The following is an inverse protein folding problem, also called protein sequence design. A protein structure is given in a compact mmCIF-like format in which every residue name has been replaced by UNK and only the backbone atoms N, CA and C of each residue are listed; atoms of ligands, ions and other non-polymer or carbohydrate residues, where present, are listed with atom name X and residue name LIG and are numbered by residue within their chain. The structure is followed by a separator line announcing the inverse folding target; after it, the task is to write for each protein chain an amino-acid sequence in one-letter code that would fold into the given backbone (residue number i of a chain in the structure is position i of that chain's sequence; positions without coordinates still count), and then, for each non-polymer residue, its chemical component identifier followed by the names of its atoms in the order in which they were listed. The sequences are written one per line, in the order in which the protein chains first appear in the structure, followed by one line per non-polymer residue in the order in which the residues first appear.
data_IF_753540195481
#
_entry.id   IF_753540195481
#
_cell.length_a   1.000
_cell.length_b   1.000
_cell.length_c   1.000
_cell.angle_alpha   90.00
_cell.angle_beta   90.00
_cell.angle_gamma   90.00
#
_symmetry.space_group_name_H-M   'P 1'
#
loop_
_entity.id
_entity.type
_entity.pdbx_description
1 polymer ?
#
# COMPACT_ATOMS: atom_id res chain seq x y z
N UNK A 1 57.92 26.26 12.67
CA UNK A 1 56.04 26.57 11.95
C UNK A 1 54.92 25.57 12.55
N UNK A 2 55.27 24.69 13.71
CA UNK A 2 54.10 24.28 14.10
C UNK A 2 54.06 24.55 15.50
N UNK A 3 54.96 25.14 15.92
CA UNK A 3 54.94 25.51 17.58
C UNK A 3 53.50 27.37 17.23
N UNK A 4 52.97 27.89 16.26
CA UNK A 4 52.69 29.11 16.61
C UNK A 4 51.06 28.58 16.28
N UNK A 5 50.67 27.78 15.43
CA UNK A 5 48.92 26.67 15.34
C UNK A 5 48.16 26.87 16.61
N UNK A 6 49.62 26.10 17.50
CA UNK A 6 48.94 25.55 18.76
C UNK A 6 48.46 25.85 20.08
N UNK A 7 48.85 27.65 19.08
CA UNK A 7 48.80 28.50 20.71
C UNK A 7 47.28 29.18 20.46
N UNK A 8 46.56 29.37 19.12
CA UNK A 8 45.17 29.86 18.71
C UNK A 8 44.23 29.27 19.39
N UNK A 9 44.62 27.68 19.21
CA UNK A 9 43.49 26.92 19.58
C UNK A 9 42.86 26.59 20.87
N UNK A 10 43.53 26.63 22.11
CA UNK A 10 43.47 26.49 23.30
C UNK A 10 42.77 27.68 23.87
N UNK A 11 42.45 29.06 23.03
CA UNK A 11 41.35 29.95 23.49
C UNK A 11 39.87 29.51 23.22
N UNK A 12 39.85 28.06 22.32
CA UNK A 12 38.46 27.61 22.32
C UNK A 12 38.07 26.60 22.55
N UNK A 13 38.56 25.94 23.90
CA UNK A 13 38.01 24.56 24.87
C UNK A 13 37.49 25.39 25.29
N UNK A 14 36.87 26.51 26.05
CA UNK A 14 36.24 27.15 27.13
C UNK A 14 35.29 27.65 26.39
N UNK A 15 34.33 27.17 25.60
CA UNK A 15 32.50 27.96 25.84
C UNK A 15 32.16 27.16 26.77
N UNK A 16 31.58 27.78 27.66
CA UNK A 16 30.99 26.79 28.84
C UNK A 16 29.57 25.98 27.76
N UNK A 17 29.23 24.89 28.51
CA UNK A 17 28.46 23.89 28.15
C UNK A 17 26.76 24.69 27.74
N UNK A 18 26.16 24.65 27.13
CA UNK A 18 24.89 25.58 27.54
C UNK A 18 24.26 25.34 28.44
N UNK A 19 23.36 26.19 29.53
CA UNK A 19 22.43 25.84 30.68
C UNK A 19 21.77 24.90 30.14
N UNK A 20 21.69 24.05 31.13
CA UNK A 20 20.44 22.96 30.90
C UNK A 20 18.93 23.28 30.52
N UNK A 21 18.80 24.18 30.77
CA UNK A 21 17.39 25.06 30.46
C UNK A 21 17.62 25.92 29.45
N UNK A 22 18.68 26.36 28.68
CA UNK A 22 18.81 26.67 27.50
C UNK A 22 18.76 25.86 26.25
N UNK A 23 19.80 24.91 26.89
CA UNK A 23 19.49 23.37 25.83
C UNK A 23 18.04 22.63 25.70
N UNK A 24 17.35 22.90 27.21
CA UNK A 24 15.33 22.39 27.01
C UNK A 24 15.29 23.13 25.93
N UNK A 25 15.30 24.88 26.20
CA UNK A 25 14.19 25.61 25.06
C UNK A 25 14.41 25.51 23.81
N UNK A 26 16.14 25.14 23.65
CA UNK A 26 16.25 25.15 21.68
C UNK A 26 15.81 23.87 21.40
N UNK A 27 15.76 22.99 22.27
CA UNK A 27 15.18 21.65 21.81
C UNK A 27 13.34 21.93 21.84
N UNK A 28 13.04 22.02 22.63
CA UNK A 28 11.64 22.77 22.42
C UNK A 28 10.81 23.48 21.26
N UNK A 29 12.08 24.63 21.00
CA UNK A 29 11.56 25.35 19.79
C UNK A 29 12.11 24.67 18.41
N UNK A 30 12.87 23.84 18.55
CA UNK A 30 13.17 22.91 17.26
C UNK A 30 12.14 21.74 17.45
N UNK A 31 11.75 21.14 18.09
CA UNK A 31 10.02 20.72 18.12
C UNK A 31 9.43 21.19 17.59
N UNK A 32 8.85 22.09 18.04
CA UNK A 32 7.74 23.22 17.71
C UNK A 32 7.86 23.84 16.08
N UNK A 33 9.10 23.88 15.54
CA UNK A 33 9.56 24.09 13.95
C UNK A 33 9.35 22.78 13.13
N UNK A 34 9.75 21.56 14.18
CA UNK A 34 9.80 20.42 13.22
C UNK A 34 7.80 20.27 13.28
N UNK A 35 7.28 20.22 14.41
CA UNK A 35 5.75 20.52 14.02
C UNK A 35 4.80 21.01 13.02
N UNK A 36 5.82 22.43 12.86
CA UNK A 36 5.10 23.58 12.22
C UNK A 36 5.49 23.43 10.77
N UNK A 37 6.76 22.74 10.71
CA UNK A 37 6.86 21.84 9.16
C UNK A 37 6.05 20.78 9.10
N UNK A 38 6.13 20.33 9.58
CA UNK A 38 4.92 19.14 8.99
C UNK A 38 3.46 19.49 9.16
N UNK A 39 2.82 20.33 10.02
CA UNK A 39 2.11 20.77 9.84
C UNK A 39 1.47 21.37 8.04
N UNK A 40 2.56 22.26 7.61
CA UNK A 40 2.31 23.11 6.27
C UNK A 40 2.81 22.41 5.24
N UNK A 41 3.39 21.18 5.55
CA UNK A 41 3.41 20.23 4.01
C UNK A 41 2.05 19.06 4.15
N UNK A 42 1.62 18.97 5.59
CA UNK A 42 0.42 18.08 5.23
C UNK A 42 -0.89 19.14 4.51
N UNK A 43 -0.94 20.53 5.21
CA UNK A 43 -1.64 21.88 4.79
C UNK A 43 -1.04 21.62 3.13
N UNK A 44 -0.29 21.80 2.47
CA UNK A 44 -0.05 21.91 1.49
C UNK A 44 -0.19 20.51 0.34
N UNK A 45 -0.25 19.30 0.81
CA UNK A 45 -0.27 18.47 0.22
C UNK A 45 -2.21 17.74 -0.07
N UNK A 46 -2.98 18.94 1.42
CA UNK A 46 -4.04 18.71 1.40
C UNK A 46 -4.48 19.32 -0.41
N UNK A 47 -3.75 21.09 -0.06
CA UNK A 47 -4.24 21.84 -1.18
C UNK A 47 -4.14 21.41 -2.65
N UNK A 48 -3.08 20.34 -2.66
CA UNK A 48 -2.54 19.88 -3.79
C UNK A 48 -3.67 18.71 -4.26
N UNK A 49 -3.79 17.82 -3.14
CA UNK A 49 -4.60 16.93 -3.34
C UNK A 49 -5.70 17.48 -4.05
N UNK A 50 -6.32 18.46 -3.54
CA UNK A 50 -7.55 19.31 -3.72
C UNK A 50 -7.44 19.88 -5.38
N UNK A 51 -6.36 20.56 -5.29
CA UNK A 51 -6.55 21.19 -6.79
C UNK A 51 -5.99 19.89 -7.71
N UNK A 52 -5.41 18.91 -7.75
CA UNK A 52 -5.45 17.47 -8.84
C UNK A 52 -6.63 17.06 -8.55
N UNK A 53 -7.35 17.31 -7.71
CA UNK A 53 -8.81 15.86 -7.53
C UNK A 53 -9.73 17.47 -8.68
N UNK A 54 -9.28 18.51 -8.32
CA UNK A 54 -10.53 19.70 -9.45
C UNK A 54 -10.23 19.37 -11.06
N UNK A 55 -8.52 19.22 -11.31
CA UNK A 55 -8.27 19.15 -12.42
C UNK A 55 -8.23 17.55 -13.13
N UNK A 56 -8.14 17.16 -12.26
CA UNK A 56 -8.48 15.26 -12.85
C UNK A 56 -10.17 15.68 -12.65
N UNK A 57 -11.33 16.41 -12.30
CA UNK A 57 -12.25 16.26 -12.10
C UNK A 57 -13.05 16.64 -13.71
N UNK A 58 -12.21 17.59 -14.06
CA UNK A 58 -12.75 18.30 -15.40
C UNK A 58 -11.77 17.16 -16.44
N UNK A 59 -10.96 16.75 -16.72
CA UNK A 59 -10.11 15.66 -16.98
C UNK A 59 -10.50 14.42 -17.29
N UNK A 60 -11.26 13.95 -15.87
CA UNK A 60 -12.63 12.56 -16.17
C UNK A 60 -13.86 12.80 -16.51
N UNK A 61 -14.45 13.81 -16.52
CA UNK A 61 -15.82 14.19 -17.46
C UNK A 61 -15.99 14.23 -19.01
N UNK A 62 -14.16 14.24 -19.11
CA UNK A 62 -14.17 13.89 -20.61
C UNK A 62 -13.48 12.95 -21.17
N UNK A 63 -13.40 12.18 -20.44
CA UNK A 63 -12.49 10.87 -20.74
C UNK A 63 -13.31 9.31 -20.74
N UNK A 64 -14.21 9.53 -19.97
CA UNK A 64 -15.13 8.39 -20.23
C UNK A 64 -16.43 8.84 -18.80
N UNK A 65 -17.92 8.35 -18.86
CA UNK A 65 -19.13 8.40 -18.23
C UNK A 65 -18.84 8.03 -17.10
N UNK A 66 -19.19 8.34 -15.76
CA UNK A 66 -19.34 7.25 -14.87
C UNK A 66 -19.49 5.77 -14.98
N UNK A 67 -21.15 5.90 -15.44
CA UNK A 67 -21.25 4.95 -15.70
C UNK A 67 -20.46 3.94 -16.40
N UNK A 68 -19.71 4.47 -17.67
CA UNK A 68 -18.86 3.46 -18.15
C UNK A 68 -17.13 3.00 -17.56
N UNK A 69 -16.74 3.61 -16.21
CA UNK A 69 -15.56 3.23 -15.24
C UNK A 69 -16.38 1.58 -14.39
N UNK A 70 -17.70 2.01 -14.47
CA UNK A 70 -18.61 0.41 -13.61
C UNK A 70 -18.95 -0.37 -14.59
N UNK A 71 -18.45 -0.03 -15.43
CA UNK A 71 -19.13 -1.14 -16.76
C UNK A 71 -17.55 -1.79 -17.09
N UNK A 72 -16.34 -1.07 -17.01
CA UNK A 72 -14.83 -1.46 -17.28
C UNK A 72 -14.01 -0.14 -18.05
N UNK A 73 -12.96 -0.37 -17.74
CA UNK A 73 -12.70 0.73 -18.77
C UNK A 73 -11.30 -0.15 -19.58
N UNK A 74 -11.71 0.01 -21.21
CA UNK A 74 -10.88 -0.86 -22.14
C UNK A 74 -9.68 -0.53 -21.87
N UNK A 75 -8.81 -2.09 -22.35
CA UNK A 75 -7.33 -1.97 -22.27
C UNK A 75 -6.87 -1.25 -22.51
N UNK A 76 -7.25 -0.18 -23.87
CA UNK A 76 -6.51 0.22 -24.54
C UNK A 76 -6.40 1.64 -24.02
N UNK A 77 -6.88 1.88 -23.03
CA UNK A 77 -7.25 3.35 -22.14
C UNK A 77 -6.28 3.56 -20.91
N UNK A 78 -6.09 2.19 -20.47
CA UNK A 78 -6.11 2.17 -19.04
C UNK A 78 -4.74 3.02 -18.30
N UNK A 79 -3.89 2.95 -19.67
CA UNK A 79 -2.67 3.30 -19.31
C UNK A 79 -2.83 5.04 -18.84
N UNK A 80 -3.57 5.60 -19.42
CA UNK A 80 -4.14 6.77 -19.22
C UNK A 80 -4.61 6.95 -18.21
N UNK A 81 -5.99 6.29 -17.97
CA UNK A 81 -6.57 6.52 -16.78
C UNK A 81 -5.79 6.08 -15.48
N UNK A 82 -5.22 5.03 -15.16
CA UNK A 82 -4.83 5.10 -13.91
C UNK A 82 -4.03 5.69 -13.58
N UNK A 83 -3.18 6.26 -15.01
CA UNK A 83 -1.95 6.90 -14.38
C UNK A 83 -2.33 8.29 -13.63
N UNK A 84 -3.17 8.83 -14.56
CA UNK A 84 -4.28 10.34 -13.70
C UNK A 84 -4.98 10.17 -12.49
N UNK A 85 -5.44 8.76 -12.06
CA UNK A 85 -5.83 8.51 -10.89
C UNK A 85 -5.55 8.40 -9.55
N UNK A 86 -4.27 7.70 -10.31
CA UNK A 86 -3.05 7.33 -9.25
C UNK A 86 -2.43 8.19 -9.18
N UNK A 87 -1.80 9.43 -9.96
CA UNK A 87 -0.99 10.35 -10.11
C UNK A 87 0.36 10.01 -10.01
N UNK A 88 1.29 11.54 -9.31
CA UNK A 88 2.74 11.46 -9.93
C UNK A 88 3.21 12.43 -8.51
N UNK A 89 2.80 12.19 -7.32
CA UNK A 89 2.54 12.87 -6.13
C UNK A 89 4.02 12.93 -6.10
N UNK A 90 5.03 12.00 -6.14
CA UNK A 90 6.30 11.53 -5.82
C UNK A 90 7.43 12.55 -6.42
N UNK A 91 6.74 13.03 -7.72
CA UNK A 91 7.41 13.96 -8.59
C UNK A 91 8.23 12.92 -9.85
N UNK A 92 8.10 11.52 -9.90
CA UNK A 92 9.45 10.90 -10.30
C UNK A 92 9.38 10.71 -12.08
N UNK A 93 10.22 11.24 -12.70
CA UNK A 93 10.62 11.64 -13.94
C UNK A 93 10.86 10.25 -14.42
N UNK A 94 11.18 10.34 -16.04
CA UNK A 94 11.43 9.07 -16.71
C UNK A 94 12.95 9.04 -16.64
N UNK A 95 14.02 10.28 -16.15
CA UNK A 95 15.59 10.10 -15.80
C UNK A 95 15.24 9.34 -14.46
N UNK A 96 14.73 9.80 -13.33
CA UNK A 96 14.82 9.04 -12.70
C UNK A 96 14.22 7.53 -12.70
N UNK A 97 13.54 6.96 -13.29
CA UNK A 97 13.38 5.29 -13.33
C UNK A 97 14.90 5.28 -14.31
N UNK A 98 15.34 5.54 -15.00
CA UNK A 98 16.57 5.22 -15.89
C UNK A 98 17.72 4.65 -15.00
N UNK A 99 17.76 5.81 -13.84
CA UNK A 99 18.77 5.77 -13.02
C UNK A 99 18.78 4.70 -12.09
N UNK A 100 17.31 4.36 -11.81
CA UNK A 100 16.75 3.10 -11.06
C UNK A 100 16.67 1.84 -11.53
N UNK A 101 16.40 1.88 -12.64
CA UNK A 101 16.64 0.65 -13.65
C UNK A 101 18.03 0.40 -13.65
N UNK A 102 19.14 1.26 -13.93
CA UNK A 102 20.81 0.81 -14.55
C UNK A 102 21.09 0.48 -12.31
N UNK A 103 21.05 1.13 -11.76
CA UNK A 103 21.52 0.45 -10.89
C UNK A 103 21.05 -1.20 -10.26
N UNK A 104 19.03 -1.21 -10.69
CA UNK A 104 18.57 -2.69 -10.68
C UNK A 104 19.03 -3.99 -11.49
N UNK A 105 19.94 -3.72 -12.25
CA UNK A 105 20.79 -3.86 -13.56
C UNK A 105 21.48 -4.79 -12.80
N UNK A 106 22.12 -3.67 -12.67
CA UNK A 106 23.85 -3.89 -12.02
C UNK A 106 23.60 -4.96 -10.53
N UNK A 107 22.28 -4.27 -9.96
CA UNK A 107 22.51 -5.56 -8.49
C UNK A 107 22.30 -6.81 -8.75
N UNK A 108 21.41 -7.06 -10.11
CA UNK A 108 20.77 -8.47 -10.74
C UNK A 108 22.41 -9.08 -11.31
N UNK A 109 23.11 -8.28 -11.87
CA UNK A 109 24.81 -8.91 -12.55
C UNK A 109 24.99 -9.25 -11.65
N UNK A 110 25.60 -8.71 -10.46
CA UNK A 110 26.17 -8.83 -9.13
C UNK A 110 25.59 -9.98 -8.82
N UNK A 111 24.38 -10.65 -8.52
CA UNK A 111 24.15 -11.49 -7.71
C UNK A 111 24.22 -12.95 -8.79
N UNK A 112 24.16 -12.50 -10.10
CA UNK A 112 24.11 -13.46 -10.64
C UNK A 112 25.64 -14.06 -10.86
N UNK A 113 26.69 -13.41 -11.22
CA UNK A 113 27.46 -13.42 -11.10
C UNK A 113 28.45 -14.47 -9.59
N UNK A 114 27.58 -13.76 -8.71
CA UNK A 114 27.75 -14.16 -7.24
C UNK A 114 27.78 -15.90 -6.90
N UNK A 115 26.92 -16.23 -7.65
CA UNK A 115 25.61 -17.49 -7.57
C UNK A 115 27.02 -18.79 -8.47
N UNK A 116 27.93 -18.16 -9.48
CA UNK A 116 28.14 -18.82 -10.44
C UNK A 116 29.21 -19.14 -9.27
N UNK A 117 29.95 -18.58 -8.92
CA UNK A 117 31.13 -17.99 -8.37
C UNK A 117 31.67 -19.28 -6.93
N UNK A 118 30.38 -18.91 -6.42
CA UNK A 118 30.21 -19.39 -4.65
C UNK A 118 29.05 -20.30 -4.56
N UNK A 119 29.59 -21.81 -4.12
CA UNK A 119 28.32 -22.51 -3.83
C UNK A 119 27.79 -22.79 -2.52
N UNK A 120 29.02 -21.62 -1.38
CA UNK A 120 28.54 -21.43 -0.43
C UNK A 120 29.11 -20.17 0.62
N UNK A 121 27.50 -19.86 1.11
CA UNK A 121 27.33 -18.73 1.83
C UNK A 121 29.04 -17.22 1.87
N UNK A 122 27.78 -15.99 1.75
CA UNK A 122 27.97 -15.16 3.29
C UNK A 122 27.13 -13.94 2.24
N UNK A 123 26.40 -13.54 2.40
CA UNK A 123 25.14 -12.38 1.69
C UNK A 123 24.04 -12.37 2.75
N UNK A 124 23.40 -12.89 4.31
CA UNK A 124 22.10 -13.57 4.78
C UNK A 124 21.09 -12.83 4.66
N UNK A 125 21.30 -11.22 4.29
CA UNK A 125 19.92 -10.23 4.44
C UNK A 125 19.49 -9.51 3.55
N UNK A 126 20.62 -9.35 2.45
CA UNK A 126 19.73 -8.67 0.94
C UNK A 126 20.06 -10.01 -0.19
N UNK A 127 21.17 -11.04 0.34
CA UNK A 127 20.67 -11.45 -1.23
C UNK A 127 19.52 -12.44 -0.68
N UNK A 128 18.71 -12.42 0.00
CA UNK A 128 17.31 -13.14 0.21
C UNK A 128 16.38 -12.10 -0.07
N UNK A 129 16.37 -11.09 -0.47
CA UNK A 129 15.31 -10.16 -0.78
C UNK A 129 15.41 -10.41 -2.71
N UNK A 130 16.42 -10.49 -3.36
CA UNK A 130 16.18 -10.72 -4.89
C UNK A 130 15.92 -12.53 -5.31
N UNK A 131 16.57 -13.20 -4.40
CA UNK A 131 15.30 -15.02 -4.50
C UNK A 131 14.17 -15.04 -3.91
N UNK A 132 13.34 -13.72 -2.73
CA UNK A 132 12.72 -13.27 -2.40
C UNK A 132 11.53 -12.86 -4.17
N UNK A 133 12.50 -11.63 -4.38
CA UNK A 133 11.82 -11.63 -5.64
C UNK A 133 11.55 -12.53 -6.96
N UNK A 134 12.32 -13.30 -7.38
CA UNK A 134 12.82 -14.35 -7.98
C UNK A 134 11.30 -15.16 -7.75
N UNK A 135 10.97 -15.77 -6.44
CA UNK A 135 10.15 -16.58 -5.85
C UNK A 135 8.91 -15.83 -6.40
N UNK A 136 8.29 -14.47 -6.27
CA UNK A 136 7.67 -13.79 -6.53
C UNK A 136 6.95 -14.11 -7.84
N UNK A 137 8.07 -13.60 -9.10
CA UNK A 137 7.83 -13.78 -10.18
C UNK A 137 7.61 -15.00 -10.87
N UNK A 138 8.02 -15.79 -9.78
CA UNK A 138 7.53 -17.54 -10.82
C UNK A 138 6.29 -17.75 -10.30
N UNK A 139 5.46 -16.75 -9.33
CA UNK A 139 4.30 -17.44 -8.81
C UNK A 139 3.35 -15.94 -9.26
N UNK A 140 3.73 -15.63 -10.07
CA UNK A 140 3.12 -14.40 -10.53
C UNK A 140 2.49 -14.51 -11.64
N UNK A 141 1.00 -15.08 -11.83
CA UNK A 141 0.08 -15.33 -12.76
C UNK A 141 0.67 -16.14 -14.19
N UNK A 142 1.32 -17.29 -13.33
CA UNK A 142 1.65 -18.04 -13.86
C UNK A 142 0.99 -19.28 -15.26
N UNK A 143 0.07 -18.88 -15.50
CA UNK A 143 -0.81 -19.50 -16.38
C UNK A 143 -0.98 -18.79 -17.67
N UNK A 144 0.23 -17.15 -17.38
CA UNK A 144 -0.05 -16.43 -19.10
C UNK A 144 1.43 -17.01 -19.18
N UNK A 145 2.60 -17.59 -18.66
CA UNK A 145 4.00 -17.86 -18.86
C UNK A 145 4.77 -16.61 -19.51
N UNK A 146 4.09 -15.55 -19.43
CA UNK A 146 4.88 -14.17 -19.67
C UNK A 146 6.03 -13.41 -19.33
N UNK A 147 5.57 -13.83 -17.54
CA UNK A 147 6.73 -12.88 -16.93
C UNK A 147 7.42 -13.64 -16.03
N UNK A 148 7.59 -15.00 -15.90
CA UNK A 148 8.22 -16.51 -15.83
C UNK A 148 9.73 -16.37 -16.41
N UNK A 149 10.34 -17.13 -16.05
CA UNK A 149 11.69 -16.69 -16.95
C UNK A 149 11.61 -17.48 -18.58
N UNK A 150 12.25 -16.18 -19.40
CA UNK A 150 11.74 -16.62 -20.86
C UNK A 150 11.29 -16.21 -21.18
N UNK A 151 9.81 -15.59 -20.88
CA UNK A 151 8.64 -14.76 -21.05
C UNK A 151 9.43 -13.50 -20.91
N UNK A 152 8.74 -12.62 -22.03
CA UNK A 152 8.77 -11.25 -22.30
C UNK A 152 8.88 -10.35 -21.56
N UNK A 153 8.61 -10.49 -20.63
CA UNK A 153 7.87 -9.48 -19.32
C UNK A 153 8.85 -9.69 -17.89
N UNK A 154 9.69 -10.70 -18.30
CA UNK A 154 10.27 -11.40 -17.36
C UNK A 154 11.79 -10.27 -16.44
N UNK A 155 12.16 -9.82 -17.26
CA UNK A 155 13.16 -8.92 -16.83
C UNK A 155 12.77 -7.75 -16.63
N UNK A 156 11.64 -6.91 -17.32
CA UNK A 156 11.18 -5.83 -17.27
C UNK A 156 10.62 -5.79 -15.80
N UNK A 157 9.56 -6.99 -15.71
CA UNK A 157 9.07 -7.27 -13.95
C UNK A 157 10.01 -6.61 -12.95
N UNK A 158 11.19 -7.59 -13.30
CA UNK A 158 12.54 -8.14 -12.52
C UNK A 158 12.81 -6.60 -11.95
N UNK A 159 13.29 -5.82 -12.84
CA UNK A 159 13.59 -4.63 -12.62
C UNK A 159 12.52 -3.36 -12.41
N UNK A 160 11.49 -3.57 -11.55
CA UNK A 160 10.20 -2.87 -11.34
C UNK A 160 10.39 -3.34 -9.79
N UNK A 161 10.94 -4.51 -9.39
CA UNK A 161 10.90 -4.84 -8.17
C UNK A 161 11.95 -4.36 -7.25
N UNK A 162 11.47 -3.42 -6.35
CA UNK A 162 12.19 -3.41 -5.11
C UNK A 162 11.98 -4.34 -3.66
N UNK A 163 11.07 -4.97 -3.69
CA UNK A 163 10.53 -6.15 -2.25
C UNK A 163 9.82 -6.83 -2.38
N UNK A 164 9.82 -7.68 -1.54
CA UNK A 164 8.56 -9.36 -2.03
C UNK A 164 7.46 -8.51 -1.99
N UNK A 165 6.71 -8.90 -2.46
CA UNK A 165 4.98 -9.15 -1.96
C UNK A 165 4.55 -7.81 -3.33
N UNK A 166 5.29 -7.19 -4.13
CA UNK A 166 5.01 -6.20 -5.25
C UNK A 166 4.66 -7.04 -6.65
N UNK A 167 5.04 -8.30 -6.80
CA UNK A 167 5.00 -8.59 -8.16
C UNK A 167 3.94 -8.61 -8.83
N UNK A 168 3.05 -8.84 -7.92
CA UNK A 168 1.59 -9.15 -8.98
C UNK A 168 0.58 -7.88 -9.32
N UNK A 169 1.05 -6.48 -8.70
CA UNK A 169 0.70 -5.35 -8.65
C UNK A 169 1.75 -4.22 -10.17
N UNK A 170 2.74 -5.04 -9.74
CA UNK A 170 4.09 -4.90 -11.26
C UNK A 170 3.86 -5.39 -12.25
N UNK A 171 2.98 -6.48 -12.58
CA UNK A 171 3.13 -7.20 -13.42
C UNK A 171 1.58 -6.20 -13.74
N UNK A 172 0.35 -6.34 -12.91
CA UNK A 172 -0.63 -5.72 -13.77
C UNK A 172 -0.71 -4.22 -14.11
N UNK A 173 0.54 -3.49 -13.54
CA UNK A 173 0.65 -2.36 -14.57
C UNK A 173 1.48 -2.25 -15.74
N UNK A 174 2.13 -3.95 -15.97
CA UNK A 174 3.44 -3.47 -16.55
C UNK A 174 2.44 -3.91 -17.75
N UNK A 175 1.43 -5.17 -17.72
CA UNK A 175 0.04 -5.39 -18.95
C UNK A 175 -0.43 -4.27 -19.45
N UNK A 176 -0.29 -3.28 -18.58
CA UNK A 176 -1.54 -2.06 -19.09
C UNK A 176 -0.71 -0.59 -19.65
N UNK A 177 0.64 -0.34 -19.30
CA UNK A 177 1.69 1.27 -19.32
C UNK A 177 2.55 0.02 -19.53
N UNK A 178 3.44 1.10 -20.47
CA UNK A 178 5.00 1.18 -20.78
C UNK A 178 6.24 0.82 -19.30
N UNK A 179 7.15 0.65 -19.54
CA UNK A 179 7.85 0.06 -18.23
C UNK A 179 8.18 1.34 -17.80
N UNK A 180 8.49 2.44 -17.89
CA UNK A 180 8.49 3.70 -16.99
C UNK A 180 7.58 4.44 -16.01
N UNK A 181 6.09 4.43 -17.04
CA UNK A 181 5.08 4.71 -16.78
C UNK A 181 4.36 4.07 -15.63
N UNK A 182 4.61 2.67 -15.35
CA UNK A 182 4.18 1.36 -14.92
C UNK A 182 5.09 1.98 -13.46
N UNK A 183 6.68 1.82 -13.63
CA UNK A 183 7.09 2.41 -12.40
C UNK A 183 6.68 3.51 -11.89
N UNK A 184 6.84 4.78 -12.30
CA UNK A 184 5.93 5.88 -11.65
C UNK A 184 4.84 5.81 -11.24
N UNK A 185 3.58 4.82 -11.49
CA UNK A 185 2.56 4.75 -11.11
C UNK A 185 2.41 3.58 -9.75
N UNK A 186 3.29 2.53 -10.17
CA UNK A 186 3.58 1.59 -9.42
C UNK A 186 4.21 2.22 -7.60
N UNK A 187 5.24 3.38 -7.30
CA UNK A 187 5.60 4.06 -6.70
C UNK A 187 4.86 5.03 -5.97
N UNK A 188 4.17 5.54 -6.66
CA UNK A 188 2.84 6.54 -5.76
C UNK A 188 1.73 6.04 -5.50
N UNK A 189 1.68 4.42 -5.68
CA UNK A 189 0.49 3.33 -5.44
C UNK A 189 0.88 3.13 -4.08
N UNK A 190 2.11 2.37 -4.08
CA UNK A 190 2.61 1.87 -2.83
C UNK A 190 2.86 3.08 -1.62
N UNK A 191 2.82 4.20 -2.05
CA UNK A 191 2.93 5.58 -1.20
C UNK A 191 1.49 6.32 -0.40
N UNK A 192 0.15 5.45 -1.38
CA UNK A 192 -0.90 5.92 -0.96
C UNK A 192 -1.00 5.14 0.87
N UNK A 193 -2.19 6.43 1.32
CA UNK A 193 -1.78 5.94 2.78
C UNK A 193 -2.49 4.56 3.40
N UNK A 194 -3.51 3.60 2.42
CA UNK A 194 -3.41 2.39 2.70
C UNK A 194 -2.71 1.26 2.27
N UNK A 195 -2.04 1.63 0.97
CA UNK A 195 -0.59 0.53 0.35
C UNK A 195 0.49 0.87 1.69
N UNK A 196 0.54 1.96 2.25
CA UNK A 196 1.89 2.18 3.34
C UNK A 196 1.34 1.32 4.46
N UNK A 197 0.04 1.45 4.59
CA UNK A 197 -0.24 0.89 6.15
C UNK A 197 0.17 -0.78 5.95
N UNK A 198 -0.45 -1.09 5.13
CA UNK A 198 -0.21 -2.94 4.92
C UNK A 198 1.34 -3.50 4.44
N UNK A 199 2.21 -2.14 3.93
CA UNK A 199 3.08 -2.65 2.91
C UNK A 199 4.54 -2.46 4.05
N UNK A 200 4.74 -1.43 4.80
CA UNK A 200 5.00 -1.34 6.03
C UNK A 200 4.80 -2.38 7.32
N UNK A 201 3.89 -3.12 6.88
CA UNK A 201 3.54 -3.88 8.21
C UNK A 201 3.13 -2.53 9.72
N UNK A 202 2.60 -1.40 9.63
CA UNK A 202 2.30 -0.72 10.47
C UNK A 202 0.55 -1.10 11.00
N UNK A 203 0.65 -2.18 12.14
CA UNK A 203 0.48 -2.70 12.36
C UNK A 203 -1.06 -1.88 13.41
N UNK A 204 -0.54 -0.66 13.37
CA UNK A 204 -1.21 0.31 14.42
C UNK A 204 -2.37 0.78 13.23
N UNK A 205 -2.05 0.93 12.14
CA UNK A 205 -2.84 1.53 11.11
C UNK A 205 -3.36 0.68 10.45
N UNK A 206 -2.94 -0.76 10.04
CA UNK A 206 -3.74 -2.05 9.64
C UNK A 206 -4.65 -1.95 10.35
N UNK A 207 -4.92 -2.03 12.07
CA UNK A 207 -6.09 -2.41 12.98
C UNK A 207 -6.96 -1.26 12.88
N UNK A 208 -6.71 -0.43 12.92
CA UNK A 208 -7.86 0.96 12.00
C UNK A 208 -8.91 0.59 11.06
N UNK A 209 -8.20 0.35 9.92
CA UNK A 209 -8.86 -0.62 8.34
C UNK A 209 -9.19 -1.45 8.98
N UNK A 210 -8.95 -2.59 9.62
CA UNK A 210 -9.58 -3.97 9.95
C UNK A 210 -10.73 -3.47 11.08
N UNK A 211 -10.42 -2.52 11.67
CA UNK A 211 -11.72 -1.79 12.60
C UNK A 211 -12.92 -1.38 11.78
N UNK A 212 -12.51 -0.04 10.51
CA UNK A 212 -13.24 0.43 10.07
C UNK A 212 -14.21 -0.84 9.17
N UNK A 213 -13.22 -1.46 8.76
CA UNK A 213 -14.01 -2.82 7.40
C UNK A 213 -14.86 -3.45 8.84
N UNK A 214 -14.71 -4.20 9.96
CA UNK A 214 -15.57 -4.78 10.74
C UNK A 214 -16.92 -3.96 10.84
N UNK A 215 -16.43 -2.23 11.01
CA UNK A 215 -18.51 -1.92 11.13
C UNK A 215 -19.20 -2.04 10.18
N UNK A 216 -18.66 -2.06 9.11
CA UNK A 216 -19.19 -2.11 7.73
C UNK A 216 -19.73 -3.24 7.48
N UNK A 217 -18.63 -4.49 7.76
CA UNK A 217 -18.87 -5.73 7.74
C UNK A 217 -20.31 -6.46 8.79
N UNK A 218 -20.22 -6.19 9.88
CA UNK A 218 -21.52 -6.15 10.97
C UNK A 218 -22.74 -5.50 10.12
N UNK A 219 -22.78 -4.09 9.72
CA UNK A 219 -23.89 -3.34 8.48
C UNK A 219 -24.47 -4.33 7.88
N UNK A 220 -23.57 -4.88 7.12
CA UNK A 220 -24.11 -5.09 5.47
C UNK A 220 -24.40 -6.98 6.01
N UNK A 221 -23.79 -7.85 7.00
CA UNK A 221 -23.71 -9.17 7.08
C UNK A 221 -23.97 -9.42 8.51
N UNK A 222 -24.60 -8.94 9.08
CA UNK A 222 -24.67 -9.29 10.61
C UNK A 222 -24.72 -10.95 10.73
N UNK A 223 -25.38 -11.95 10.82
CA UNK A 223 -25.65 -13.05 10.75
C UNK A 223 -23.84 -13.63 10.97
N UNK A 224 -23.03 -13.64 9.55
CA UNK A 224 -21.70 -13.87 9.27
C UNK A 224 -20.91 -13.55 10.47
N UNK A 225 -20.89 -12.01 10.37
CA UNK A 225 -20.08 -11.09 11.28
C UNK A 225 -20.02 -12.18 12.68
N UNK A 226 -21.19 -12.25 12.64
CA UNK A 226 -21.60 -13.05 14.44
C UNK A 226 -21.03 -14.40 14.41
N UNK A 227 -21.17 -15.47 13.27
CA UNK A 227 -20.24 -16.84 13.08
C UNK A 227 -18.65 -16.37 12.80
N UNK A 228 -18.26 -15.39 12.53
CA UNK A 228 -16.83 -15.01 12.28
C UNK A 228 -16.20 -14.63 13.49
N UNK A 229 -16.83 -13.88 14.35
CA UNK A 229 -16.75 -13.77 16.20
C UNK A 229 -16.69 -14.89 16.70
N UNK A 230 -17.74 -15.88 16.59
CA UNK A 230 -17.93 -17.34 16.99
C UNK A 230 -16.31 -18.15 16.85
N UNK A 231 -16.05 -17.70 15.98
CA UNK A 231 -14.98 -19.05 15.00
C UNK A 231 -13.66 -18.12 15.12
N UNK A 232 -13.60 -17.28 16.17
CA UNK A 232 -12.33 -16.17 16.23
C UNK A 232 -11.87 -16.16 14.77
N UNK A 233 -12.31 -15.84 13.73
CA UNK A 233 -12.00 -15.77 12.01
C UNK A 233 -11.78 -14.25 12.22
N UNK A 234 -10.60 -13.71 12.10
CA UNK A 234 -10.20 -12.22 12.36
C UNK A 234 -9.65 -11.93 10.58
N UNK A 235 -9.83 -10.30 10.27
CA UNK A 235 -9.75 -9.59 9.31
C UNK A 235 -8.27 -10.14 8.70
N UNK A 236 -7.50 -10.30 9.62
CA UNK A 236 -5.67 -10.36 9.30
C UNK A 236 -5.65 -11.57 8.27
N UNK A 237 -6.25 -12.38 8.54
CA UNK A 237 -6.59 -14.21 7.77
C UNK A 237 -6.53 -13.58 6.48
N UNK A 238 -7.39 -12.91 6.30
CA UNK A 238 -7.70 -13.14 4.25
C UNK A 238 -7.55 -11.69 3.91
N UNK A 239 -7.77 -10.86 4.63
CA UNK A 239 -7.88 -9.25 4.08
C UNK A 239 -6.58 -8.99 3.48
N UNK A 240 -5.42 -9.21 4.29
CA UNK A 240 -4.44 -8.87 3.82
C UNK A 240 -4.14 -8.88 2.51
N UNK A 241 -3.89 -10.13 1.67
CA UNK A 241 -3.45 -10.13 0.43
C UNK A 241 -4.50 -9.49 -0.49
N UNK A 242 -5.57 -9.45 -0.38
CA UNK A 242 -7.14 -8.99 -0.89
C UNK A 242 -6.29 -7.20 -1.09
N UNK A 243 -6.41 -6.10 0.49
CA UNK A 243 -5.95 -5.42 -0.10
C UNK A 243 -4.67 -4.58 -0.32
N UNK A 244 -3.42 -5.46 -0.09
CA UNK A 244 -2.01 -5.58 0.25
C UNK A 244 -1.59 -5.62 -1.21
N UNK A 245 -2.68 -6.02 -2.19
CA UNK A 245 -2.12 -6.34 -3.81
C UNK A 245 -3.18 -6.03 -4.53
N UNK A 246 -4.24 -5.14 -4.09
CA UNK A 246 -5.64 -4.78 -4.36
C UNK A 246 -5.95 -6.20 -5.97
N UNK A 247 -6.08 -6.95 -4.99
CA UNK A 247 -6.81 -8.12 -5.35
C UNK A 247 -5.93 -9.19 -6.26
N UNK A 248 -5.12 -8.62 -6.99
CA UNK A 248 -4.05 -9.33 -8.20
C UNK A 248 -3.62 -10.34 -7.87
N UNK A 249 -3.60 -10.82 -6.56
CA UNK A 249 -3.01 -11.80 -5.90
C UNK A 249 -4.07 -13.07 -5.89
N UNK A 250 -5.27 -12.50 -5.69
CA UNK A 250 -6.16 -13.28 -5.20
C UNK A 250 -7.90 -13.45 -6.06
N UNK A 251 -7.46 -12.60 -6.82
CA UNK A 251 -8.52 -12.54 -8.02
C UNK A 251 -8.03 -13.07 -9.49
N UNK A 252 -8.72 -13.62 -10.02
CA UNK A 252 -7.99 -13.50 -11.66
C UNK A 252 -8.04 -12.26 -12.23
N UNK A 253 -6.70 -12.52 -13.39
CA UNK A 253 -6.62 -11.02 -13.58
C UNK A 253 -7.40 -10.32 -14.00
N UNK A 254 -8.54 -10.81 -14.91
CA UNK A 254 -9.51 -9.63 -15.49
C UNK A 254 -10.40 -8.92 -14.44
N UNK A 255 -10.87 -9.86 -13.62
CA UNK A 255 -11.73 -9.39 -12.33
C UNK A 255 -10.89 -8.39 -11.65
N UNK A 256 -9.64 -8.79 -11.53
CA UNK A 256 -8.58 -7.85 -10.43
C UNK A 256 -8.60 -6.51 -11.50
N UNK A 257 -8.57 -6.83 -12.59
CA UNK A 257 -8.36 -5.22 -13.60
C UNK A 257 -9.48 -4.49 -13.50
N UNK A 258 -10.70 -5.37 -13.61
CA UNK A 258 -11.99 -4.58 -13.20
C UNK A 258 -12.06 -4.30 -11.55
N UNK A 259 -11.30 -4.28 -10.93
CA UNK A 259 -11.82 -4.32 -9.32
C UNK A 259 -11.08 -2.71 -9.38
N UNK A 260 -9.57 -2.83 -10.29
CA UNK A 260 -8.79 -1.89 -10.25
C UNK A 260 -9.24 -0.64 -11.00
N UNK A 261 -10.23 -0.59 -11.92
CA UNK A 261 -10.81 0.28 -12.97
C UNK A 261 -11.30 1.37 -11.79
N UNK A 262 -12.15 0.89 -11.05
CA UNK A 262 -12.91 1.68 -10.08
C UNK A 262 -12.57 1.84 -8.90
N UNK A 263 -11.50 1.35 -8.79
CA UNK A 263 -10.88 1.46 -7.30
C UNK A 263 -9.53 3.02 -7.58
N UNK A 264 -9.44 3.30 -9.01
CA UNK A 264 -8.88 4.12 -9.76
C UNK A 264 -9.89 5.53 -9.34
N UNK A 265 -11.69 5.27 -9.55
CA UNK A 265 -12.05 6.18 -9.65
C UNK A 265 -12.48 6.50 -7.77
N UNK A 266 -12.87 5.71 -7.33
CA UNK A 266 -13.67 5.86 -6.05
C UNK A 266 -12.33 5.62 -4.68
N UNK A 267 -11.15 5.08 -5.23
CA UNK A 267 -10.22 4.83 -3.73
C UNK A 267 -10.37 3.85 -3.42
N UNK A 268 -9.50 3.79 -1.82
CA UNK A 268 -9.18 2.46 -1.22
C UNK A 268 -10.91 2.01 -0.92
N UNK A 269 -11.68 3.11 -0.69
CA UNK A 269 -13.01 2.63 -0.08
C UNK A 269 -13.87 0.96 -0.75
N UNK A 270 -13.56 1.47 -1.56
CA UNK A 270 -13.64 0.38 -2.83
C UNK A 270 -13.03 -0.96 -3.05
N UNK A 271 -12.11 -0.97 -2.46
CA UNK A 271 -11.33 -2.37 -1.39
C UNK A 271 -11.72 -2.78 -0.85
N UNK A 272 -12.48 -2.40 0.09
CA UNK A 272 -13.44 -2.99 1.39
C UNK A 272 -14.87 -3.36 0.77
N UNK A 273 -15.14 -2.12 0.46
CA UNK A 273 -16.16 -2.72 -0.49
C UNK A 273 -16.26 -3.89 -1.17
N UNK A 274 -15.15 -4.39 -2.05
CA UNK A 274 -15.24 -5.28 -2.37
C UNK A 274 -14.88 -6.70 -1.93
N UNK A 275 -14.33 -6.86 -0.94
CA UNK A 275 -14.01 -7.47 0.41
C UNK A 275 -15.42 -8.01 1.09
N UNK A 276 -16.41 -7.03 1.93
CA UNK A 276 -17.84 -7.65 1.82
C UNK A 276 -18.60 -7.99 0.92
N UNK A 277 -18.32 -7.66 -0.49
CA UNK A 277 -19.27 -8.35 -1.76
C UNK A 277 -18.76 -9.87 -1.94
N UNK A 278 -17.58 -10.31 -1.90
CA UNK A 278 -17.03 -11.27 -1.60
C UNK A 278 -17.24 -12.18 -0.52
N UNK A 279 -17.37 -11.58 0.42
CA UNK A 279 -18.46 -12.28 2.07
C UNK A 279 -19.64 -12.34 1.39
N UNK A 280 -20.00 -11.70 1.08
CA UNK A 280 -22.14 -11.44 0.44
C UNK A 280 -22.12 -12.58 -0.63
N UNK A 281 -21.06 -13.10 -1.43
CA UNK A 281 -21.48 -13.73 -2.51
C UNK A 281 -21.14 -15.48 -1.93
N UNK A 282 -20.63 -15.40 -0.84
CA UNK A 282 -20.25 -16.87 -0.15
C UNK A 282 -20.76 -16.73 1.37
N UNK A 283 -21.69 -15.98 1.45
CA UNK A 283 -22.37 -16.25 2.98
C UNK A 283 -23.03 -17.37 3.40
N UNK A 284 -23.75 -17.93 1.97
CA UNK A 284 -24.59 -19.21 2.46
C UNK A 284 -23.38 -19.96 2.81
N UNK A 285 -22.36 -20.37 2.08
CA UNK A 285 -21.55 -21.06 2.25
C UNK A 285 -20.56 -21.48 3.49
N UNK A 286 -20.13 -19.80 3.51
CA UNK A 286 -19.01 -19.53 5.25
C UNK A 286 -20.34 -20.33 6.57
N UNK A 287 -20.88 -19.98 5.74
CA UNK A 287 -22.24 -19.79 7.24
C UNK A 287 -22.32 -21.20 8.30
N UNK A 288 -21.33 -22.21 7.09
CA UNK A 288 -21.77 -23.72 7.03
C UNK A 288 -19.92 -24.47 7.56
N UNK A 289 -19.59 -23.53 7.81
CA UNK A 289 -17.85 -23.72 7.57
C UNK A 289 -17.40 -23.33 9.16
N UNK A 290 -16.11 -24.36 9.89
CA UNK A 290 -15.84 -24.17 10.99
C UNK A 290 -14.72 -23.23 10.34
N UNK A 291 -13.81 -22.79 10.94
CA UNK A 291 -12.36 -22.08 11.29
C UNK A 291 -11.80 -22.40 9.99
N UNK A 292 -11.08 -23.46 9.93
CA UNK A 292 -10.02 -23.82 9.27
C UNK A 292 -10.85 -23.83 7.25
N UNK A 293 -12.21 -24.41 7.36
CA UNK A 293 -12.35 -24.34 5.68
C UNK A 293 -12.79 -22.89 5.35
N UNK A 294 -13.18 -21.85 6.28
CA UNK A 294 -13.46 -20.37 6.57
C UNK A 294 -12.17 -19.92 5.75
N UNK A 295 -11.23 -20.33 6.90
CA UNK A 295 -9.76 -19.54 6.39
C UNK A 295 -9.00 -19.79 5.41
N UNK A 296 -9.08 -21.26 5.06
CA UNK A 296 -9.00 -22.09 3.72
C UNK A 296 -9.68 -21.47 2.42
N UNK A 297 -11.00 -21.23 2.38
CA UNK A 297 -11.52 -20.63 1.12
C UNK A 297 -10.95 -18.91 1.33
N UNK A 298 -11.12 -18.26 2.45
CA UNK A 298 -11.19 -17.30 2.02
C UNK A 298 -9.42 -16.46 1.58
N UNK A 299 -8.27 -17.47 1.76
CA UNK A 299 -7.12 -17.18 1.71
C UNK A 299 -6.79 -17.91 -0.26
N UNK A 300 -7.55 -18.76 -0.47
CA UNK A 300 -7.68 -18.79 -1.75
C UNK A 300 -9.17 -19.01 -2.68
N UNK A 301 -9.70 -17.87 -2.98
CA UNK A 301 -10.73 -17.83 -3.54
C UNK A 301 -10.92 -18.91 -4.87
N UNK A 302 -12.02 -19.21 -5.13
CA UNK A 302 -12.43 -19.95 -6.49
C UNK A 302 -11.87 -18.82 -8.08
N UNK A 303 -11.04 -19.66 -8.90
CA UNK A 303 -10.60 -19.24 -9.85
C UNK A 303 -11.71 -18.73 -11.27
N UNK A 304 -12.91 -19.19 -10.78
CA UNK A 304 -13.92 -19.20 -11.83
C UNK A 304 -15.10 -17.76 -11.47
N UNK A 305 -14.89 -16.90 -10.29
CA UNK A 305 -15.30 -15.91 -9.69
C UNK A 305 -15.66 -14.96 -11.14
N UNK A 306 -16.82 -14.96 -11.63
CA UNK A 306 -17.71 -13.95 -11.89
C UNK A 306 -17.41 -12.83 -11.90
N UNK A 307 -17.21 -11.57 -13.08
CA UNK A 307 -17.26 -10.55 -12.76
C UNK A 307 -18.21 -9.86 -12.20
N UNK A 308 -19.32 -10.47 -13.44
CA UNK A 308 -21.10 -9.81 -13.15
C UNK A 308 -21.26 -10.15 -11.85
N UNK A 309 -21.74 -10.94 -11.34
CA UNK A 309 -22.07 -11.75 -10.07
C UNK A 309 -21.10 -10.79 -8.91
N UNK A 310 -19.72 -10.98 -8.88
CA UNK A 310 -18.95 -9.75 -7.71
C UNK A 310 -19.54 -8.39 -8.13
N UNK A 311 -19.67 -7.95 -9.12
CA UNK A 311 -20.20 -6.22 -9.31
C UNK A 311 -21.78 -6.32 -9.14
N UNK A 312 -22.00 -7.03 -9.12
CA UNK A 312 -23.69 -7.15 -8.50
C UNK A 312 -23.95 -6.89 -7.11
N UNK A 313 -22.85 -8.00 -6.43
CA UNK A 313 -22.78 -8.16 -4.95
C UNK A 313 -21.81 -6.47 -4.41
N UNK A 314 -21.12 -6.04 -5.44
CA UNK A 314 -20.65 -4.99 -4.48
C UNK A 314 -21.93 -3.44 -4.64
N UNK A 315 -22.47 -3.41 -5.59
CA UNK A 315 -23.32 -2.88 -5.63
C UNK A 315 -24.63 -3.03 -4.76
N UNK A 316 -24.67 -4.19 -4.01
CA UNK A 316 -25.62 -4.22 -3.26
C UNK A 316 -24.70 -4.15 -1.52
N UNK A 317 -23.58 -3.82 -1.66
CA UNK A 317 -22.61 -3.44 -0.27
C UNK A 317 -23.07 -1.95 -0.08
N UNK A 318 -22.99 -1.75 0.73
CA UNK A 318 -23.23 -0.05 1.58
C UNK A 318 -22.35 0.13 2.37
N UNK A 319 -21.54 1.30 2.04
CA UNK A 319 -20.19 1.47 3.32
C UNK A 319 -21.04 3.03 4.00
N UNK A 320 -22.31 3.03 4.50
CA UNK A 320 -22.95 3.79 5.39
C UNK A 320 -23.42 3.48 6.61
N UNK A 321 -22.34 3.41 8.02
CA UNK A 321 -22.96 3.59 9.04
C UNK A 321 -23.67 4.57 9.81
N UNK A 322 -24.77 4.45 10.55
CA UNK A 322 -25.05 5.59 11.69
C UNK A 322 -24.88 7.13 10.91
N UNK A 323 -25.39 7.11 9.61
CA UNK A 323 -24.47 8.44 8.61
C UNK A 323 -23.35 8.65 8.75
N UNK A 324 -22.43 7.69 8.74
CA UNK A 324 -21.01 7.86 8.95
C UNK A 324 -20.59 7.18 7.64
N UNK A 325 -19.90 7.68 6.33
CA UNK A 325 -19.24 6.90 5.53
C UNK A 325 -17.93 6.12 5.47
N UNK A 326 -17.26 5.20 4.88
CA UNK A 326 -16.15 5.06 5.20
C UNK A 326 -14.89 5.93 5.82
N UNK A 327 -14.57 6.90 5.15
CA UNK A 327 -13.91 8.03 5.35
C UNK A 327 -13.80 8.77 6.90
N UNK A 328 -15.23 9.02 7.41
CA UNK A 328 -15.02 9.42 8.33
C UNK A 328 -15.19 8.68 9.64
N UNK A 329 -15.55 7.39 9.36
CA UNK A 329 -15.38 5.88 10.19
C UNK A 329 -13.73 6.10 10.36
N UNK A 330 -12.90 6.09 9.52
CA UNK A 330 -11.99 5.77 9.09
C UNK A 330 -11.29 6.70 9.84
N UNK A 331 -11.04 8.02 9.89
CA UNK A 331 -10.72 8.67 10.50
C UNK A 331 -11.39 9.35 11.86
N UNK A 332 -12.25 8.68 12.35
CA UNK A 332 -12.57 8.64 13.56
C UNK A 332 -11.45 7.21 14.66
N UNK A 333 -12.21 6.44 14.04
CA UNK A 333 -10.63 5.46 14.55
C UNK A 333 -8.90 5.85 14.78
N UNK A 334 -8.64 6.63 13.56
CA UNK A 334 -7.82 7.19 13.69
C UNK A 334 -7.52 8.00 14.74
N UNK A 335 -8.69 9.43 15.17
CA UNK A 335 -8.23 10.40 16.56
C UNK A 335 -8.63 9.63 17.62
N UNK A 336 -9.42 8.55 17.93
CA UNK A 336 -9.56 7.99 19.02
C UNK A 336 -7.89 7.30 19.77
N UNK A 337 -7.36 6.79 18.92
CA UNK A 337 -6.43 6.04 19.20
C UNK A 337 -5.47 7.32 19.53
N UNK A 338 -5.13 8.26 18.73
CA UNK A 338 -4.02 9.19 19.35
C UNK A 338 -4.09 9.64 20.79
N UNK A 339 -5.50 9.86 21.22
CA UNK A 339 -5.70 10.32 22.49
C UNK A 339 -5.93 9.31 23.17
N UNK A 340 -5.80 7.82 23.44
CA UNK A 340 -5.44 6.77 23.97
C UNK A 340 -4.21 7.00 24.05
N UNK A 341 -3.37 7.00 23.34
CA UNK A 341 -1.60 6.42 23.06
C UNK A 341 -1.03 7.54 23.93
N UNK A 342 -1.66 8.78 23.65
CA UNK A 342 -1.04 10.03 24.59
C UNK A 342 -1.41 9.62 25.79
N UNK A 343 -2.31 9.67 26.68
CA UNK A 343 -2.89 8.57 28.00
C UNK A 343 -2.33 8.13 28.28
N UNK A 344 -1.70 7.13 27.65
CA UNK A 344 -1.03 5.45 28.40
C UNK A 344 0.72 6.26 28.41
N UNK A 345 0.84 7.09 27.58
CA UNK A 345 2.51 8.02 27.99
C UNK A 345 2.32 9.25 29.04
N UNK A 346 1.15 9.78 29.55
CA UNK A 346 1.14 10.88 30.44
C UNK A 346 0.82 9.94 32.09
N UNK A 347 1.07 8.50 31.72
CA UNK A 347 0.40 8.02 33.06
C UNK A 347 1.88 7.02 33.86
N UNK A 348 3.25 7.17 33.25
CA UNK A 348 4.17 6.30 34.00
C UNK A 348 4.19 7.25 35.56
N UNK A 349 3.71 5.96 36.20
CA UNK A 349 4.39 6.65 37.95
C UNK A 349 6.15 6.66 38.01
N UNK A 350 6.32 7.80 38.28
CA UNK A 350 7.95 8.11 38.80
C UNK A 350 8.14 6.83 40.03
N UNK A 351 8.86 6.02 39.74
CA UNK A 351 9.29 4.91 40.39
C UNK A 351 10.66 5.64 40.87
N UNK A 352 10.69 6.31 42.19
CA UNK A 352 11.78 6.38 43.54
C UNK A 352 12.73 6.44 43.16
#
# INVERSE_FOLDING_TARGET
MLTLFNRHCSSLINLPAKCVQEAQKHRQEYEEMVAQARKREVKEAEKRKKKMKERSGTLYHNLLEWDLWWQGIPPSVRDKVWSLAIGNDLNITHELYEIFLSRAMEKWKRFEDLNMENGDAVGADRENSLELIKLDISRTFPTLCIFQKGGPYHNVLQNILGVQGMSFIAAVLLLNLNAADAFVVFANLLNKPCQLAFFRVDHGLMLKYYAAFEVFFEENLPNLFAHFKKYNLTPDIYLIDWIFTLYSKSLPLDVACRVWDVFCRDGEEFLFRTAIAILLMFEEVLLRMDFIHMAQMLTRLPENLSIDELFTAIAAVQLQSRNKKWGQVLATLQRDWRESGESSRNSSPNRQ
#
